data_IF_434204207237
#
_entry.id   IF_434204207237
#
_cell.length_a   1.000
_cell.length_b   1.000
_cell.length_c   1.000
_cell.angle_alpha   90.00
_cell.angle_beta   90.00
_cell.angle_gamma   90.00
#
_symmetry.space_group_name_H-M   'P 1'
#
loop_
_entity.id
_entity.type
_entity.pdbx_description
1 polymer ?
#
# COMPACT_ATOMS: atom_id res chain seq x y z
N UNK A 1 2.41 4.63 11.92
CA UNK A 1 2.09 3.63 10.58
C UNK A 1 2.79 2.54 11.18
N UNK A 2 1.95 1.20 11.00
CA UNK A 2 1.82 0.06 10.83
C UNK A 2 2.67 -0.82 10.05
N UNK A 3 3.76 -1.34 10.07
CA UNK A 3 4.25 -2.02 9.53
C UNK A 3 4.45 -3.92 9.72
N UNK A 4 3.53 -4.34 8.85
CA UNK A 4 2.88 -5.80 8.63
C UNK A 4 4.21 -6.81 8.76
N UNK A 5 5.41 -6.39 7.73
CA UNK A 5 6.65 -7.20 7.68
C UNK A 5 7.32 -7.02 9.23
N UNK A 6 8.26 -8.13 9.22
CA UNK A 6 9.17 -7.57 10.28
C UNK A 6 10.74 -7.68 9.45
N UNK A 7 10.35 -8.15 8.13
CA UNK A 7 11.84 -8.41 7.71
C UNK A 7 11.77 -7.66 6.12
N UNK A 8 12.49 -7.44 5.28
CA UNK A 8 12.53 -7.45 3.45
C UNK A 8 13.44 -7.30 3.08
N UNK A 9 13.24 -7.76 1.56
CA UNK A 9 14.24 -8.69 0.99
C UNK A 9 15.04 -7.47 0.68
N UNK A 10 16.66 -7.69 0.82
CA UNK A 10 17.52 -6.57 -0.13
C UNK A 10 18.15 -7.26 -1.24
N UNK A 11 18.19 -6.70 -2.73
CA UNK A 11 19.15 -7.15 -3.62
C UNK A 11 18.53 -8.56 -4.40
N UNK A 12 17.75 -9.58 -3.30
CA UNK A 12 17.74 -10.91 -3.49
C UNK A 12 16.00 -10.97 -3.80
N UNK A 13 15.34 -12.14 -4.43
CA UNK A 13 13.86 -12.56 -4.32
C UNK A 13 12.93 -11.24 -4.66
N UNK A 14 13.38 -10.54 -5.88
CA UNK A 14 12.14 -9.32 -6.39
C UNK A 14 10.80 -9.78 -6.53
N UNK A 15 9.95 -8.70 -5.78
CA UNK A 15 9.03 -8.71 -6.12
C UNK A 15 8.66 -8.30 -7.72
N UNK A 16 7.67 -8.76 -8.82
CA UNK A 16 7.35 -8.16 -10.27
C UNK A 16 6.42 -8.21 -10.45
N UNK A 17 6.18 -6.94 -11.35
CA UNK A 17 4.88 -6.48 -11.28
C UNK A 17 4.88 -6.96 -12.93
N UNK A 18 3.32 -7.27 -13.30
CA UNK A 18 2.77 -7.59 -14.51
C UNK A 18 1.84 -7.82 -14.98
N UNK A 19 1.25 -6.35 -14.31
CA UNK A 19 -0.50 -5.96 -14.45
C UNK A 19 -1.08 -6.79 -13.78
N UNK A 20 -1.01 -7.28 -12.43
CA UNK A 20 -1.69 -7.87 -11.51
C UNK A 20 -2.00 -7.23 -10.31
N UNK A 21 -3.27 -6.89 -9.26
CA UNK A 21 -2.93 -6.00 -8.29
C UNK A 21 -2.65 -6.93 -7.56
N UNK A 22 -1.87 -6.54 -6.60
CA UNK A 22 -1.70 -6.91 -5.00
C UNK A 22 -2.21 -6.51 -4.18
N UNK A 23 -2.72 -7.06 -3.26
CA UNK A 23 -3.89 -7.19 -1.91
C UNK A 23 -3.75 -7.67 -1.29
N UNK A 24 -4.19 -7.03 0.49
CA UNK A 24 -4.25 -7.82 1.33
C UNK A 24 -5.37 -7.20 2.29
N UNK A 25 -6.34 -8.27 3.02
CA UNK A 25 -7.41 -8.47 3.82
C UNK A 25 -6.82 -7.46 5.34
N UNK A 26 -7.67 -6.95 5.75
CA UNK A 26 -7.09 -6.42 7.09
C UNK A 26 -8.67 -5.85 8.05
N UNK A 27 -8.51 -6.11 9.10
CA UNK A 27 -9.45 -5.43 10.19
C UNK A 27 -8.70 -4.88 11.41
N UNK A 28 -9.11 -3.77 11.90
CA UNK A 28 -9.29 -3.54 13.11
C UNK A 28 -10.10 -3.27 14.57
N UNK A 29 -9.39 -3.21 15.53
CA UNK A 29 -10.44 -3.49 16.91
C UNK A 29 -10.51 -2.09 17.28
N UNK A 30 -10.10 -0.88 16.84
CA UNK A 30 -10.65 0.49 17.28
C UNK A 30 -10.77 1.43 15.94
N UNK A 31 -11.50 2.33 16.16
CA UNK A 31 -11.89 3.34 15.06
C UNK A 31 -11.06 3.79 14.84
N UNK A 32 -10.43 4.01 13.11
CA UNK A 32 -8.95 4.82 12.80
C UNK A 32 -9.37 4.97 11.16
N UNK A 33 -8.42 5.82 11.12
CA UNK A 33 -8.75 6.27 9.39
C UNK A 33 -7.39 6.45 8.81
N UNK A 34 -7.92 5.88 7.81
CA UNK A 34 -6.47 5.31 6.98
C UNK A 34 -6.05 6.42 5.49
N UNK A 35 -4.94 6.87 5.39
CA UNK A 35 -4.84 8.27 4.65
C UNK A 35 -3.99 7.69 3.64
N UNK A 36 -3.83 6.66 3.84
CA UNK A 36 -2.79 5.53 2.52
C UNK A 36 -2.10 4.65 2.78
N UNK A 37 -0.86 4.53 2.17
CA UNK A 37 -0.46 3.06 2.50
C UNK A 37 1.41 3.39 1.59
N UNK A 38 2.04 2.62 2.67
CA UNK A 38 3.28 2.12 2.47
C UNK A 38 3.94 1.13 1.45
N UNK A 39 4.51 1.41 0.27
CA UNK A 39 4.72 0.72 -0.86
C UNK A 39 6.19 0.46 -0.88
N UNK A 40 6.77 -0.81 -1.25
CA UNK A 40 8.22 -0.86 -1.64
C UNK A 40 8.34 -0.12 -2.74
N UNK A 41 9.81 -0.12 -3.09
CA UNK A 41 9.99 0.28 -4.46
C UNK A 41 10.75 -0.11 -4.86
N UNK A 42 12.02 0.42 -5.70
CA UNK A 42 13.06 -0.82 -6.70
C UNK A 42 13.83 -1.30 -5.85
N UNK A 43 14.53 -2.18 -6.00
CA UNK A 43 15.87 -2.79 -5.42
C UNK A 43 16.75 -2.61 -6.35
N UNK A 44 17.20 -2.28 -7.21
CA UNK A 44 18.06 -2.37 -8.41
C UNK A 44 18.46 -0.41 -8.75
N UNK A 45 18.30 0.57 -7.95
CA UNK A 45 18.58 1.85 -8.07
C UNK A 45 17.15 2.77 -7.77
N UNK A 46 17.23 4.21 -8.29
CA UNK A 46 16.12 5.11 -8.00
C UNK A 46 15.11 4.68 -9.21
N UNK A 47 13.64 4.67 -8.98
CA UNK A 47 12.96 4.51 -9.99
C UNK A 47 11.30 5.32 -9.53
N UNK A 48 10.92 5.52 -11.05
CA UNK A 48 9.49 6.48 -10.60
C UNK A 48 8.79 5.31 -11.02
N UNK A 49 7.37 5.04 -10.06
CA UNK A 49 6.58 3.98 -10.10
C UNK A 49 5.16 4.54 -10.61
N UNK A 50 4.29 4.38 -11.48
CA UNK A 50 2.57 4.81 -11.57
C UNK A 50 2.22 3.26 -10.88
N UNK A 51 1.22 3.92 -9.86
CA UNK A 51 0.46 3.27 -8.97
C UNK A 51 -1.17 3.29 -9.14
N UNK A 52 -1.97 2.49 -9.21
CA UNK A 52 -3.76 2.98 -8.81
C UNK A 52 -3.47 2.25 -7.31
N UNK A 53 -3.83 3.02 -6.31
CA UNK A 53 -3.96 2.72 -5.06
C UNK A 53 -5.67 2.32 -4.40
N UNK A 54 -6.18 0.98 -4.11
CA UNK A 54 -7.75 1.38 -3.67
C UNK A 54 -8.07 0.75 -2.05
N UNK A 55 -8.94 1.26 -1.45
CA UNK A 55 -9.41 0.75 -0.78
C UNK A 55 -10.99 0.22 -0.35
N UNK A 56 -11.12 -1.11 -0.41
CA UNK A 56 -12.43 -1.61 -0.72
C UNK A 56 -13.28 -2.18 0.57
N UNK A 57 -14.20 -2.45 0.37
CA UNK A 57 -15.08 -3.54 1.50
C UNK A 57 -16.33 -4.19 0.44
N UNK A 58 -16.69 -5.40 0.95
CA UNK A 58 -17.73 -5.61 0.48
C UNK A 58 -17.85 -5.93 -0.88
N UNK A 59 -16.51 -5.64 -1.77
CA UNK A 59 -16.70 -5.80 -3.21
C UNK A 59 -16.69 -4.00 -3.74
N UNK A 60 -17.39 -3.48 -3.14
CA UNK A 60 -17.32 -1.64 -3.28
C UNK A 60 -15.93 -1.18 -2.90
N UNK A 61 -15.49 -0.05 -4.11
CA UNK A 61 -14.19 0.71 -3.65
C UNK A 61 -14.82 1.96 -2.83
N UNK A 62 -14.05 2.08 -1.62
CA UNK A 62 -14.39 3.26 -0.85
C UNK A 62 -13.32 4.56 -1.21
N UNK A 63 -12.79 4.43 -1.48
CA UNK A 63 -11.72 5.44 -2.26
C UNK A 63 -10.26 4.82 -3.18
N UNK A 64 -10.37 5.54 -4.19
CA UNK A 64 -8.73 4.99 -5.49
C UNK A 64 -8.01 6.48 -5.00
N UNK A 65 -7.08 5.88 -5.63
CA UNK A 65 -6.23 7.12 -6.17
C UNK A 65 -5.16 6.78 -7.43
N UNK A 66 -5.44 6.86 -8.37
CA UNK A 66 -3.96 6.81 -9.63
C UNK A 66 -2.72 8.25 -9.43
N UNK A 67 -1.35 7.66 -8.95
CA UNK A 67 -0.91 8.41 -8.42
C UNK A 67 0.74 7.50 -8.84
N UNK A 68 1.78 8.68 -8.33
CA UNK A 68 3.02 8.30 -8.52
C UNK A 68 3.82 8.31 -7.37
N UNK A 69 5.14 7.85 -7.09
CA UNK A 69 6.15 7.70 -6.29
C UNK A 69 7.23 7.50 -6.86
N UNK A 70 8.36 8.15 -6.09
CA UNK A 70 9.89 7.54 -6.32
C UNK A 70 10.42 7.34 -5.13
N UNK A 71 11.03 6.02 -5.62
CA UNK A 71 11.45 4.89 -5.06
C UNK A 71 13.42 5.32 -5.13
N UNK A 72 14.21 5.57 -4.05
CA UNK A 72 15.42 5.93 -3.99
C UNK A 72 16.35 4.35 -4.21
N UNK A 73 16.02 3.46 -4.28
CA UNK A 73 16.29 1.75 -4.23
C UNK A 73 16.76 1.66 -2.74
N UNK A 74 16.11 1.92 -1.89
CA UNK A 74 16.39 1.73 -0.53
C UNK A 74 15.39 0.81 -0.32
N UNK A 75 15.24 0.07 1.28
CA UNK A 75 14.31 -1.25 1.07
C UNK A 75 13.87 -0.49 2.09
N UNK A 76 13.37 1.23 2.46
CA UNK A 76 12.54 1.81 2.75
C UNK A 76 10.70 1.47 2.30
N UNK A 77 9.86 1.97 2.84
CA UNK A 77 8.57 2.04 2.62
C UNK A 77 8.24 3.49 2.03
N UNK A 78 7.48 3.59 0.90
CA UNK A 78 7.35 5.03 0.03
C UNK A 78 6.33 4.70 0.36
N UNK A 79 5.54 6.50 0.51
CA UNK A 79 4.05 6.43 1.01
C UNK A 79 3.05 6.80 0.16
N UNK A 80 1.96 6.64 -0.33
CA UNK A 80 0.99 7.29 -1.23
C UNK A 80 0.03 7.23 -0.43
N UNK A 81 -0.76 8.36 -0.83
CA UNK A 81 -2.10 8.85 0.22
C UNK A 81 -3.23 8.90 -1.13
N UNK A 82 -4.26 8.57 -0.20
CA UNK A 82 -5.77 9.11 -1.06
C UNK A 82 -5.90 10.28 -1.04
N UNK A 83 -7.13 10.95 -1.42
CA UNK A 83 -7.37 12.31 -1.30
C UNK A 83 -7.90 12.67 -0.25
N UNK A 84 -8.81 11.72 0.87
CA UNK A 84 -9.31 12.03 1.84
C UNK A 84 -9.00 11.29 3.06
N UNK A 85 -8.81 11.00 4.25
CA UNK A 85 -8.37 10.23 5.13
C UNK A 85 -9.99 9.34 4.89
N UNK A 86 -10.29 7.91 5.02
CA UNK A 86 -11.27 7.14 5.42
C UNK A 86 -11.27 6.66 6.46
N UNK A 87 -12.65 6.35 6.88
CA UNK A 87 -13.06 6.58 8.20
C UNK A 87 -13.11 4.56 8.54
N UNK A 88 -12.40 4.02 9.35
CA UNK A 88 -12.53 2.61 9.18
C UNK A 88 -13.08 2.25 10.62
N UNK A 89 -14.18 1.00 10.58
CA UNK A 89 -14.87 0.93 11.58
C UNK A 89 -14.30 -0.91 12.03
N UNK A 90 -14.11 -0.87 13.68
CA UNK A 90 -13.96 -2.08 14.19
C UNK A 90 -14.68 -3.07 14.05
N UNK A 91 -13.45 -4.33 13.40
CA UNK A 91 -14.07 -5.53 13.30
C UNK A 91 -14.76 -5.51 11.88
N UNK A 92 -14.65 -4.98 10.81
CA UNK A 92 -14.82 -5.08 9.69
C UNK A 92 -13.63 -4.87 8.75
N UNK A 93 -13.56 -6.41 7.62
CA UNK A 93 -12.80 -6.70 6.92
C UNK A 93 -12.99 -5.43 5.58
N UNK A 94 -11.78 -5.21 4.96
CA UNK A 94 -11.61 -3.61 4.11
C UNK A 94 -9.87 -4.94 3.26
N UNK A 95 -10.23 -4.65 1.92
CA UNK A 95 -8.72 -5.03 1.01
C UNK A 95 -8.60 -3.67 0.79
#
# INVERSE_FOLDING_TARGET
ICHRFQSCAYRSNQWRYRGRCDSIQFCVDKRIFVVGFGLYGSSNGAADYNVKIELKRLGRVLAENNTKFFSDGSSNTFHVYFENPIQIEPECFYT
#
